data_IF_992173564081
#
_entry.id   IF_992173564081
#
_cell.length_a   1.000
_cell.length_b   1.000
_cell.length_c   1.000
_cell.angle_alpha   90.00
_cell.angle_beta   90.00
_cell.angle_gamma   90.00
#
_symmetry.space_group_name_H-M   'P 1'
#
loop_
_entity.id
_entity.type
_entity.pdbx_description
1 polymer ?
#
# COMPACT_ATOMS: atom_id res chain seq x y z
N UNK A 1 39.18 37.66 -13.45
CA UNK A 1 39.35 36.99 -15.07
C UNK A 1 39.02 35.43 -14.80
N UNK A 2 38.40 34.90 -14.55
CA UNK A 2 36.79 34.98 -15.43
C UNK A 2 37.07 33.54 -16.35
N UNK A 3 35.92 32.37 -16.49
CA UNK A 3 34.97 31.98 -16.05
C UNK A 3 34.58 30.51 -16.49
N UNK A 4 33.59 30.22 -15.78
CA UNK A 4 32.23 29.67 -16.29
C UNK A 4 32.78 28.19 -17.45
N UNK A 5 32.69 26.88 -16.24
CA UNK A 5 31.31 26.15 -17.00
C UNK A 5 31.58 25.43 -18.00
N UNK A 6 31.38 24.18 -17.94
CA UNK A 6 30.61 22.95 -19.29
C UNK A 6 30.47 21.59 -18.65
N UNK A 7 29.17 21.27 -18.33
CA UNK A 7 28.93 20.17 -18.09
C UNK A 7 28.92 18.52 -18.99
N UNK A 8 29.28 17.79 -18.40
CA UNK A 8 27.91 16.66 -18.65
C UNK A 8 27.67 15.60 -17.86
N UNK A 9 27.13 14.82 -18.01
CA UNK A 9 26.23 13.92 -16.76
C UNK A 9 26.04 12.41 -17.49
N UNK A 10 26.35 11.44 -16.46
CA UNK A 10 25.94 9.86 -17.01
C UNK A 10 27.00 9.41 -15.48
N UNK A 11 26.43 8.07 -14.63
CA UNK A 11 24.75 6.85 -15.01
C UNK A 11 24.88 7.19 -13.85
N UNK A 12 23.59 7.28 -13.56
CA UNK A 12 23.09 6.07 -11.63
C UNK A 12 23.16 4.69 -12.48
N UNK A 13 24.01 4.24 -11.68
CA UNK A 13 24.62 2.84 -11.36
C UNK A 13 23.18 2.61 -10.78
N UNK A 14 22.23 1.65 -11.62
CA UNK A 14 21.14 1.22 -10.95
C UNK A 14 21.75 0.10 -10.35
N UNK A 15 21.27 -0.11 -8.95
CA UNK A 15 21.71 -0.67 -7.82
C UNK A 15 20.76 -1.97 -7.76
N UNK A 16 20.55 -3.85 -8.08
CA UNK A 16 20.12 -4.21 -8.07
C UNK A 16 19.12 -4.13 -6.58
N UNK A 17 17.91 -3.71 -7.42
CA UNK A 17 16.91 -3.89 -6.28
C UNK A 17 16.65 -3.62 -5.01
N UNK A 18 17.76 -2.65 -4.11
CA UNK A 18 17.27 -2.09 -2.71
C UNK A 18 16.17 -1.52 -2.86
N UNK A 19 15.36 -1.59 -3.28
CA UNK A 19 13.91 -0.91 -3.28
C UNK A 19 13.23 -1.93 -2.58
N UNK A 20 13.11 -3.43 -2.72
CA UNK A 20 12.43 -4.44 -1.83
C UNK A 20 12.74 -4.84 -0.33
N UNK A 21 14.20 -3.88 -0.41
CA UNK A 21 14.87 -4.44 1.26
C UNK A 21 14.19 -2.90 2.14
N UNK A 22 13.48 -1.89 1.47
CA UNK A 22 13.40 -0.69 1.91
C UNK A 22 11.65 -1.15 2.20
N UNK A 23 11.31 -2.13 3.25
CA UNK A 23 10.05 -2.62 3.69
C UNK A 23 9.11 -1.37 4.17
N UNK A 24 8.62 -0.40 3.66
CA UNK A 24 8.07 1.31 3.43
C UNK A 24 6.73 0.56 3.89
N UNK A 25 6.24 0.99 5.45
CA UNK A 25 4.66 1.53 5.58
C UNK A 25 3.66 1.44 4.36
N UNK A 26 2.78 1.00 4.05
CA UNK A 26 2.59 0.83 3.12
C UNK A 26 1.34 2.33 3.37
N UNK A 27 0.32 2.75 2.33
CA UNK A 27 -0.61 4.02 2.24
C UNK A 27 -1.24 3.52 1.42
N UNK A 28 -2.59 3.41 1.74
CA UNK A 28 -3.69 3.62 1.23
C UNK A 28 -4.52 4.32 0.75
N UNK A 29 -5.04 5.04 -0.42
CA UNK A 29 -5.94 5.99 -0.57
C UNK A 29 -7.28 5.82 -1.48
N UNK A 30 -8.20 6.01 -0.92
CA UNK A 30 -9.63 5.56 -1.14
C UNK A 30 -10.13 7.16 -2.20
N UNK A 31 -10.27 7.98 -3.40
CA UNK A 31 -10.45 8.57 -4.33
C UNK A 31 -12.28 8.70 -4.73
N UNK A 32 -12.61 9.69 -4.49
CA UNK A 32 -13.92 9.61 -5.16
C UNK A 32 -13.74 10.44 -6.31
N UNK A 33 -14.49 10.63 -7.76
CA UNK A 33 -14.22 11.12 -8.82
C UNK A 33 -15.13 12.51 -8.75
N UNK A 34 -15.89 12.81 -7.27
CA UNK A 34 -16.29 14.08 -7.14
C UNK A 34 -15.57 15.08 -6.48
N UNK A 35 -14.35 14.59 -5.88
CA UNK A 35 -13.25 14.85 -5.42
C UNK A 35 -11.92 14.59 -5.48
N UNK A 36 -11.52 14.67 -7.10
CA UNK A 36 -9.88 13.78 -7.36
C UNK A 36 -8.54 14.59 -6.46
N UNK A 37 -8.69 15.46 -6.12
CA UNK A 37 -7.85 16.63 -5.72
C UNK A 37 -7.46 15.85 -4.15
N UNK A 38 -8.83 15.38 -3.20
CA UNK A 38 -8.68 14.98 -1.53
C UNK A 38 -8.82 13.44 -1.79
N UNK A 39 -8.16 12.80 -1.62
CA UNK A 39 -9.22 11.11 -0.64
C UNK A 39 -9.84 11.29 0.30
N UNK A 40 -11.23 10.38 -0.41
CA UNK A 40 -12.06 10.51 0.96
C UNK A 40 -11.59 9.65 2.44
N UNK A 41 -10.84 8.24 1.83
CA UNK A 41 -10.60 8.01 2.87
C UNK A 41 -9.35 7.75 2.53
N UNK A 42 -8.09 7.39 4.05
CA UNK A 42 -7.36 7.19 3.89
C UNK A 42 -6.38 6.27 5.06
N UNK A 43 -5.54 5.06 5.27
CA UNK A 43 -5.51 3.95 5.94
C UNK A 43 -4.23 3.80 5.88
N UNK A 44 -3.35 4.07 6.64
CA UNK A 44 -1.97 3.74 7.00
C UNK A 44 -1.79 2.14 7.42
N UNK A 45 -1.06 1.33 6.89
CA UNK A 45 -0.66 0.17 7.35
C UNK A 45 0.80 0.02 7.67
N UNK A 46 1.38 -1.16 8.43
CA UNK A 46 2.30 -1.47 8.82
C UNK A 46 3.52 -2.15 7.65
N UNK A 47 3.32 -2.53 6.75
CA UNK A 47 4.01 -2.88 5.41
C UNK A 47 2.68 -2.82 4.04
N UNK A 48 3.69 -2.36 3.19
CA UNK A 48 3.22 -2.18 1.81
C UNK A 48 2.14 -3.02 1.42
N UNK A 49 0.99 -2.51 1.27
CA UNK A 49 -0.23 -2.97 0.82
C UNK A 49 -0.05 -3.10 -1.03
N UNK A 50 0.03 -4.70 -1.34
CA UNK A 50 -0.02 -5.73 -2.49
C UNK A 50 -0.99 -5.86 -3.06
N UNK A 51 -2.29 -6.44 -2.80
CA UNK A 51 -3.45 -6.52 -3.28
C UNK A 51 -4.86 -5.34 -2.26
N UNK A 52 -5.62 -5.09 -3.28
CA UNK A 52 -7.03 -4.77 -2.66
C UNK A 52 -7.95 -5.24 -3.43
N UNK A 53 -8.97 -5.17 -2.65
CA UNK A 53 -10.64 -5.79 -3.04
C UNK A 53 -12.05 -5.55 -2.10
N UNK A 54 -12.17 -4.58 -3.16
CA UNK A 54 -13.91 -4.30 -2.75
C UNK A 54 -14.75 -5.54 -2.13
N UNK A 55 -15.42 -5.41 -0.82
CA UNK A 55 -16.54 -6.23 -1.47
C UNK A 55 -17.82 -6.61 -1.98
N UNK A 56 -18.22 -6.94 -3.22
CA UNK A 56 -19.09 -6.97 -4.17
C UNK A 56 -20.67 -6.60 -4.21
N UNK A 57 -20.83 -6.95 -2.54
CA UNK A 57 -22.26 -6.66 -2.07
C UNK A 57 -22.09 -5.66 -1.39
N UNK A 58 -21.58 -5.31 0.02
CA UNK A 58 -20.71 -4.28 0.57
C UNK A 58 -19.74 -3.07 0.39
N UNK A 59 -20.16 -2.28 -0.32
CA UNK A 59 -18.69 -1.25 -0.41
C UNK A 59 -18.03 -0.75 0.53
N UNK A 60 -18.53 -0.43 1.55
CA UNK A 60 -17.63 -0.22 2.64
C UNK A 60 -16.71 -1.15 3.31
N UNK A 61 -16.42 -2.27 2.56
CA UNK A 61 -15.66 -3.34 3.33
C UNK A 61 -14.71 -3.35 1.96
N UNK A 62 -13.51 -3.13 2.68
CA UNK A 62 -12.18 -3.43 1.96
C UNK A 62 -11.33 -4.44 2.24
N UNK A 63 -10.71 -5.65 1.68
CA UNK A 63 -9.72 -6.25 1.93
C UNK A 63 -8.35 -6.00 1.51
N UNK A 64 -7.10 -6.06 2.00
CA UNK A 64 -6.07 -5.63 1.91
C UNK A 64 -5.17 -7.09 2.29
N UNK A 65 -4.12 -7.10 0.98
CA UNK A 65 -3.25 -8.29 1.37
C UNK A 65 -1.48 -7.11 1.37
N UNK A 66 -0.73 -7.11 2.63
CA UNK A 66 0.40 -7.20 2.32
C UNK A 66 1.43 -7.92 2.05
N UNK A 67 2.64 -6.77 1.88
CA UNK A 67 3.63 -7.88 1.67
C UNK A 67 4.09 -8.52 2.94
N UNK A 68 4.01 -8.63 3.89
CA UNK A 68 4.82 -9.22 5.07
C UNK A 68 3.30 -10.37 5.10
N UNK A 69 2.65 -11.02 4.16
CA UNK A 69 1.46 -12.07 4.29
C UNK A 69 0.73 -11.72 5.06
N UNK A 70 0.14 -10.20 5.41
CA UNK A 70 -0.85 -10.07 6.56
C UNK A 70 -2.28 -9.70 5.69
N UNK A 71 -3.07 -10.39 6.33
CA UNK A 71 -4.13 -9.82 5.37
C UNK A 71 -5.34 -9.34 6.18
N UNK A 72 -5.52 -7.54 5.74
CA UNK A 72 -6.66 -6.74 6.70
C UNK A 72 -7.64 -6.85 5.88
N UNK A 73 -8.58 -6.46 7.13
CA UNK A 73 -10.04 -6.33 6.26
C UNK A 73 -10.20 -4.49 7.18
N UNK A 74 -10.75 -3.26 6.31
CA UNK A 74 -11.26 -2.48 6.82
C UNK A 74 -12.42 -1.79 6.31
N UNK A 75 -13.35 -1.15 7.15
CA UNK A 75 -14.93 -0.49 7.02
C UNK A 75 -14.28 0.94 6.77
N UNK A 76 -14.78 1.15 5.65
CA UNK A 76 -13.78 2.78 4.85
C UNK A 76 -15.18 3.81 5.96
N UNK A 77 -16.30 2.86 6.01
CA UNK A 77 -16.60 4.53 7.30
C UNK A 77 -15.92 4.52 8.78
N UNK A 78 -15.18 3.82 9.25
CA UNK A 78 -15.22 3.85 10.52
C UNK A 78 -13.54 4.48 10.31
N UNK A 79 -13.87 6.19 11.21
CA UNK A 79 -12.98 6.89 10.88
C UNK A 79 -11.48 6.57 11.49
N UNK A 80 -10.93 5.83 10.93
CA UNK A 80 -9.32 5.65 12.10
C UNK A 80 -8.34 4.34 10.95
N UNK A 81 -7.22 4.21 11.17
CA UNK A 81 -6.41 3.24 10.76
C UNK A 81 -6.29 2.10 11.37
N UNK A 82 -7.11 1.55 11.48
CA UNK A 82 -7.57 0.63 12.72
C UNK A 82 -7.80 -0.39 11.41
N UNK A 83 -7.44 -1.55 11.17
CA UNK A 83 -8.47 -2.66 10.04
C UNK A 83 -9.42 -3.22 11.47
N UNK A 84 -10.73 -3.70 11.04
CA UNK A 84 -11.53 -4.37 11.92
C UNK A 84 -11.50 -5.76 11.56
N UNK A 85 -10.34 -6.39 10.75
CA UNK A 85 -10.07 -7.97 10.91
C UNK A 85 -8.57 -7.30 10.53
N UNK A 86 -7.55 -8.31 11.51
CA UNK A 86 -6.48 -8.90 10.70
C UNK A 86 -5.45 -9.86 10.93
N UNK A 87 -5.29 -10.28 10.11
CA UNK A 87 -5.25 -11.52 9.95
C UNK A 87 -3.44 -12.11 10.81
N UNK A 88 -3.51 -13.05 11.97
CA UNK A 88 -2.17 -13.76 12.98
C UNK A 88 -1.58 -14.64 12.61
N UNK A 89 -0.17 -14.83 12.69
CA UNK A 89 0.36 -15.71 12.64
C UNK A 89 -0.77 -17.00 13.45
N UNK A 90 -1.27 -16.78 14.29
CA UNK A 90 -2.30 -17.79 14.76
C UNK A 90 -3.57 -17.96 14.08
N UNK A 91 -3.74 -17.31 13.41
CA UNK A 91 -4.98 -17.33 12.35
C UNK A 91 -4.72 -18.09 11.08
N UNK A 92 -3.71 -17.92 10.62
CA UNK A 92 -2.87 -18.50 8.89
C UNK A 92 -2.62 -17.30 8.34
N UNK A 93 -2.16 -16.26 9.27
CA UNK A 93 -1.03 -15.50 8.34
C UNK A 93 0.01 -16.16 7.27
N UNK A 94 0.04 -15.46 6.14
CA UNK A 94 1.18 -16.08 5.07
C UNK A 94 2.42 -15.84 5.17
N UNK A 95 3.36 -16.34 4.84
CA UNK A 95 5.13 -16.62 4.93
C UNK A 95 5.29 -15.41 3.95
N UNK A 96 4.59 -15.28 2.65
CA UNK A 96 4.57 -14.59 1.40
C UNK A 96 4.03 -13.69 1.60
N UNK A 97 4.40 -12.40 0.05
CA UNK A 97 3.76 -11.35 -0.06
C UNK A 97 2.16 -11.87 -0.23
N UNK A 98 1.06 -11.47 -0.46
CA UNK A 98 -0.42 -11.65 -0.50
C UNK A 98 -0.89 -10.58 -2.24
N UNK A 99 -0.31 -11.53 -3.07
CA UNK A 99 -0.65 -11.00 -4.29
C UNK A 99 -1.73 -10.40 -4.89
N UNK A 100 -3.08 -11.33 -4.23
CA UNK A 100 -4.29 -11.32 -4.73
C UNK A 100 -4.95 -11.34 -3.45
N UNK A 101 -6.26 -10.57 -3.41
CA UNK A 101 -7.04 -11.28 -2.66
C UNK A 101 -8.96 -11.04 -3.38
N UNK A 102 -9.59 -11.83 -3.28
CA UNK A 102 -11.02 -11.97 -3.79
C UNK A 102 -11.89 -12.17 -2.43
N UNK A 103 -13.12 -11.48 -2.41
CA UNK A 103 -14.38 -11.42 -1.65
C UNK A 103 -15.31 -12.74 -2.50
N UNK A 104 -15.75 -13.73 -1.65
CA UNK A 104 -16.54 -15.03 -2.23
C UNK A 104 -17.69 -14.98 -1.82
#
# INVERSE_FOLDING_TARGET
MEDATTLSPALPVALPDLTLLLQSSGLINIFSLKNPSHPEYSFSTESGAMSLHFHPEYSNLLAVGCYDGSVLVYDVRVKGNTPIYKASVRTGKHNDPVWAIFWQ
#
